data_IF_088919821873
#
_entry.id   IF_088919821873
#
_cell.length_a   1.000
_cell.length_b   1.000
_cell.length_c   1.000
_cell.angle_alpha   90.00
_cell.angle_beta   90.00
_cell.angle_gamma   90.00
#
_symmetry.space_group_name_H-M   'P 1'
#
loop_
_entity.id
_entity.type
_entity.pdbx_description
1 polymer ?
#
# COMPACT_ATOMS: atom_id res chain seq x y z
N UNK A 1 -5.85 29.23 8.87
CA UNK A 1 -4.81 27.95 9.73
C UNK A 1 -5.61 27.35 10.47
N UNK A 2 -6.18 26.01 10.23
CA UNK A 2 -6.91 25.18 10.79
C UNK A 2 -6.60 23.46 10.31
N UNK A 3 -4.99 23.79 10.35
CA UNK A 3 -5.31 21.85 9.32
C UNK A 3 -4.34 21.30 10.41
N UNK A 4 -4.01 20.97 11.81
CA UNK A 4 -3.17 19.72 12.47
C UNK A 4 -3.73 18.86 12.71
N UNK A 5 -5.31 19.05 12.90
CA UNK A 5 -6.01 18.50 13.76
C UNK A 5 -6.78 17.18 13.23
N UNK A 6 -6.88 17.44 11.68
CA UNK A 6 -7.30 16.78 10.40
C UNK A 6 -6.39 15.98 9.97
N UNK A 7 -4.94 16.09 9.39
CA UNK A 7 -3.96 15.85 8.94
C UNK A 7 -3.60 14.47 9.59
N UNK A 8 -3.75 14.30 10.92
CA UNK A 8 -2.78 13.25 11.75
C UNK A 8 -3.78 12.23 11.81
N UNK A 9 -5.36 11.85 11.59
CA UNK A 9 -6.16 10.62 11.47
C UNK A 9 -6.24 10.21 10.33
N UNK A 10 -5.77 11.19 9.19
CA UNK A 10 -6.00 10.83 7.49
C UNK A 10 -4.80 9.87 7.36
N UNK A 11 -3.48 10.32 7.72
CA UNK A 11 -2.31 9.54 8.22
C UNK A 11 -2.38 7.95 8.57
N UNK A 12 -2.86 8.46 10.01
CA UNK A 12 -3.19 6.83 10.47
C UNK A 12 -3.71 6.13 9.83
N UNK A 13 -5.06 6.29 9.64
CA UNK A 13 -6.22 5.73 8.52
C UNK A 13 -5.61 4.82 7.17
N UNK A 14 -4.65 5.81 6.02
CA UNK A 14 -3.92 5.27 5.40
C UNK A 14 -3.10 4.00 5.61
N UNK A 15 -1.83 4.57 6.47
CA UNK A 15 -1.42 3.55 7.67
C UNK A 15 -1.62 2.24 7.38
N UNK A 16 -3.16 2.45 8.30
CA UNK A 16 -3.94 1.09 8.93
C UNK A 16 -4.52 0.67 7.74
N UNK A 17 -4.50 1.37 6.59
CA UNK A 17 -5.56 0.52 5.29
C UNK A 17 -4.37 -0.24 4.60
N UNK A 18 -3.41 0.36 4.28
CA UNK A 18 -2.01 -0.29 3.75
C UNK A 18 -1.65 -1.63 4.44
N UNK A 19 -1.64 -1.75 5.94
CA UNK A 19 -1.59 -2.74 6.24
C UNK A 19 -2.65 -3.89 6.30
N UNK A 20 -3.53 -3.23 6.85
CA UNK A 20 -5.18 -4.39 5.92
C UNK A 20 -5.16 -5.49 5.01
N UNK A 21 -4.74 -4.29 3.32
CA UNK A 21 -4.84 -4.61 2.43
C UNK A 21 -3.45 -5.85 2.25
N UNK A 22 -1.79 -5.44 2.64
CA UNK A 22 -1.26 -6.14 2.77
C UNK A 22 -1.32 -7.46 3.26
N UNK A 23 -2.09 -7.91 4.12
CA UNK A 23 -2.17 -9.20 5.04
C UNK A 23 -2.97 -9.50 4.51
N UNK A 24 -4.23 -8.93 3.32
CA UNK A 24 -5.35 -9.74 2.99
C UNK A 24 -4.45 -10.08 1.56
N UNK A 25 -3.76 -9.39 0.74
CA UNK A 25 -2.91 -9.58 0.04
C UNK A 25 -2.57 -10.82 -0.01
N UNK A 26 -1.81 -10.82 1.22
CA UNK A 26 -0.89 -12.41 1.74
C UNK A 26 -1.69 -13.32 1.62
N UNK A 27 -2.98 -13.37 2.55
CA UNK A 27 -3.73 -14.46 2.63
C UNK A 27 -4.41 -15.17 1.16
N UNK A 28 -4.31 -14.34 0.45
CA UNK A 28 -5.77 -14.60 -0.75
C UNK A 28 -5.27 -15.20 -1.81
N UNK A 29 -5.53 -15.80 -2.80
CA UNK A 29 -4.95 -17.27 -3.43
C UNK A 29 -5.88 -16.53 -5.07
N UNK A 30 -6.89 -15.78 -4.56
CA UNK A 30 -7.94 -15.38 -5.76
C UNK A 30 -6.93 -14.48 -6.95
N UNK A 31 -6.84 -14.78 -7.43
CA UNK A 31 -6.05 -14.01 -9.17
C UNK A 31 -6.85 -13.07 -9.40
N UNK A 32 -7.90 -12.57 -9.36
CA UNK A 32 -8.79 -11.43 -9.51
C UNK A 32 -8.43 -10.71 -8.46
N UNK A 33 -8.68 -10.99 -6.84
CA UNK A 33 -7.54 -9.86 -6.15
C UNK A 33 -7.04 -9.64 -6.51
N UNK A 34 -5.70 -10.73 -6.52
CA UNK A 34 -4.30 -10.75 -6.75
C UNK A 34 -3.91 -9.30 -7.51
N UNK A 35 -4.74 -9.56 -8.77
CA UNK A 35 -4.75 -8.58 -10.24
C UNK A 35 -5.29 -6.81 -9.72
N UNK A 36 -6.27 -7.03 -8.96
CA UNK A 36 -6.88 -5.80 -8.09
C UNK A 36 -5.43 -5.46 -7.44
N UNK A 37 -5.04 -5.61 -6.24
CA UNK A 37 -4.37 -5.39 -5.55
C UNK A 37 -2.79 -5.17 -6.24
N UNK A 38 -2.58 -5.79 -7.14
CA UNK A 38 -1.10 -5.22 -8.09
C UNK A 38 -1.60 -3.86 -8.34
N UNK A 39 -2.98 -3.83 -9.18
CA UNK A 39 -2.96 -2.50 -9.57
C UNK A 39 -3.36 -1.44 -8.78
N UNK A 40 -4.11 -1.98 -7.70
CA UNK A 40 -4.66 -0.88 -6.20
C UNK A 40 -3.19 -0.45 -6.00
N UNK A 41 -1.95 -1.04 -5.73
CA UNK A 41 -1.04 -1.15 -5.25
C UNK A 41 -0.29 0.18 -5.48
N UNK A 42 -0.50 0.69 -7.06
CA UNK A 42 0.31 1.57 -7.61
C UNK A 42 -0.91 2.80 -7.54
N UNK A 43 -1.82 2.51 -7.32
CA UNK A 43 -2.74 3.98 -7.06
C UNK A 43 -2.66 4.43 -5.62
N UNK A 44 -2.14 3.80 -4.37
CA UNK A 44 -2.04 3.42 -3.08
C UNK A 44 -0.66 4.16 -2.97
N UNK A 45 0.73 4.25 -4.23
CA UNK A 45 1.73 4.16 -4.24
C UNK A 45 2.00 6.10 -4.36
N UNK A 46 0.74 6.30 -5.65
CA UNK A 46 0.50 7.37 -5.62
C UNK A 46 -0.10 8.54 -4.89
N UNK A 47 -1.38 7.95 -3.86
CA UNK A 47 -1.89 8.77 -2.81
C UNK A 47 -1.34 8.68 -2.12
N UNK A 48 0.25 7.86 -1.47
CA UNK A 48 1.00 7.92 -0.45
C UNK A 48 1.90 9.03 -0.62
N UNK A 49 1.89 9.65 -1.85
CA UNK A 49 3.25 11.04 -2.15
C UNK A 49 2.26 12.42 -1.95
N UNK A 50 0.81 12.08 -2.27
CA UNK A 50 -0.18 13.34 -2.17
C UNK A 50 -0.42 13.11 -0.28
N UNK A 51 -0.73 12.30 0.24
CA UNK A 51 -1.13 12.28 1.73
C UNK A 51 0.46 12.85 2.50
N UNK A 52 1.58 12.49 2.03
CA UNK A 52 2.86 12.65 2.65
C UNK A 52 3.78 13.52 1.63
N UNK A 53 3.39 14.78 1.65
CA UNK A 53 3.78 15.84 0.21
C UNK A 53 5.55 15.88 0.70
N UNK A 54 5.63 16.12 2.31
CA UNK A 54 7.12 16.48 2.71
C UNK A 54 7.89 14.77 3.36
N UNK A 55 8.01 13.83 2.27
CA UNK A 55 8.84 12.66 2.72
C UNK A 55 10.62 13.52 3.20
N UNK A 56 10.70 14.77 2.98
CA UNK A 56 12.25 15.20 3.85
C UNK A 56 11.99 15.34 5.54
N UNK A 57 10.91 15.68 5.93
CA UNK A 57 10.31 15.66 7.01
C UNK A 57 11.28 14.53 8.21
N UNK A 58 11.93 14.37 8.66
CA UNK A 58 12.93 13.33 9.21
C UNK A 58 11.46 12.59 10.74
N UNK A 59 10.40 12.81 10.11
CA UNK A 59 9.22 11.69 10.30
C UNK A 59 9.39 10.06 10.20
N UNK A 60 9.53 9.23 11.18
CA UNK A 60 9.68 8.17 11.15
C UNK A 60 8.59 7.33 10.89
N UNK A 61 7.53 8.02 10.50
CA UNK A 61 6.07 7.44 10.24
C UNK A 61 5.84 7.39 8.65
N UNK A 62 6.50 8.74 8.05
CA UNK A 62 6.28 8.58 6.46
C UNK A 62 7.41 7.79 6.05
N UNK A 63 8.26 7.46 6.83
CA UNK A 63 9.48 6.37 6.31
C UNK A 63 8.87 4.67 5.82
N UNK A 64 8.30 4.92 7.18
CA UNK A 64 7.48 3.20 7.98
C UNK A 64 5.81 2.96 6.12
N UNK A 65 5.72 4.46 6.35
CA UNK A 65 4.24 4.14 5.11
C UNK A 65 4.93 3.70 3.95
N UNK A 66 5.81 4.76 3.39
CA UNK A 66 6.56 4.74 2.47
C UNK A 66 6.89 2.86 1.66
N UNK A 67 7.68 2.44 3.32
CA UNK A 67 8.26 1.33 3.07
C UNK A 67 7.36 0.09 3.23
N UNK A 68 6.15 0.58 3.73
CA UNK A 68 4.92 -0.35 4.12
C UNK A 68 4.06 -0.67 2.06
N UNK A 69 4.09 0.75 1.75
CA UNK A 69 2.96 1.00 0.73
C UNK A 69 4.18 0.07 -0.02
N UNK A 70 5.66 0.42 -0.53
CA UNK A 70 6.25 -0.23 -1.17
C UNK A 70 6.88 -1.82 -1.14
N UNK A 71 6.65 -2.33 -0.23
CA UNK A 71 6.03 -3.45 0.36
C UNK A 71 4.83 -4.51 -0.18
N UNK A 72 3.53 -3.61 -0.01
CA UNK A 72 2.64 -3.96 -0.65
C UNK A 72 2.68 -4.36 -2.07
N UNK A 73 3.15 -2.93 -2.85
CA UNK A 73 3.46 -2.79 -4.52
C UNK A 73 4.32 -4.30 -4.84
N UNK A 74 5.21 -4.60 -3.92
CA UNK A 74 6.35 -5.81 -4.18
C UNK A 74 5.38 -7.30 -4.35
N UNK A 75 4.95 -7.37 -2.97
CA UNK A 75 4.12 -8.39 -2.51
C UNK A 75 3.13 -8.83 -3.40
N UNK A 76 2.39 -7.47 -3.92
CA UNK A 76 0.82 -8.36 -4.90
C UNK A 76 1.53 -8.38 -6.34
N UNK A 77 2.74 -7.84 -7.15
CA UNK A 77 2.84 -7.97 -8.07
C UNK A 77 3.84 -9.11 -8.40
N UNK A 78 4.56 -9.65 -6.92
CA UNK A 78 4.95 -10.81 -7.26
C UNK A 78 4.30 -12.13 -6.84
N UNK A 79 3.22 -12.23 -5.94
CA UNK A 79 2.58 -12.94 -5.85
C UNK A 79 1.47 -13.08 -7.08
N UNK A 80 0.95 -12.23 -7.59
CA UNK A 80 -0.05 -12.27 -8.72
C UNK A 80 0.80 -12.95 -10.12
N UNK A 81 2.29 -12.88 -9.94
CA UNK A 81 3.12 -13.47 -11.11
C UNK A 81 3.13 -14.45 -11.13
N UNK A 82 3.83 -15.12 -9.81
CA UNK A 82 3.39 -16.52 -9.12
C UNK A 82 2.60 -17.25 -9.39
N UNK A 83 1.62 -16.74 -8.89
CA UNK A 83 -0.28 -17.34 -8.48
C UNK A 83 -0.69 -17.48 -10.21
N UNK A 84 -0.33 -16.72 -10.98
CA UNK A 84 -0.97 -16.75 -12.60
C UNK A 84 0.17 -17.74 -13.00
N UNK A 85 1.26 -17.65 -13.24
CA UNK A 85 2.42 -18.73 -13.59
C UNK A 85 1.95 -20.09 -13.31
N UNK A 86 1.21 -20.38 -12.24
CA UNK A 86 0.93 -21.42 -11.69
C UNK A 86 -0.42 -22.51 -12.01
N UNK A 87 -1.34 -21.02 -12.36
CA UNK A 87 -2.59 -21.43 -13.10
C UNK A 87 -2.45 -21.77 -14.67
N UNK A 88 -1.43 -20.75 -15.06
CA UNK A 88 -1.50 -21.39 -16.71
C UNK A 88 -0.58 -22.11 -17.12
N UNK A 89 0.34 -23.08 -16.27
CA UNK A 89 1.47 -24.16 -16.83
C UNK A 89 0.48 -25.63 -15.87
#
# INVERSE_FOLDING_TARGET
MTTPLVVAPIKKWFVSFVVVVVIVTLWSQAIWWLASSAFGSLIILNLQFLVFPNTADRHWLSRLSLGLVFALVLIANLKFLIVSAMVFH
#
